data_IF_245467672540
#
_entry.id   IF_245467672540
#
_cell.length_a   1.000
_cell.length_b   1.000
_cell.length_c   1.000
_cell.angle_alpha   90.00
_cell.angle_beta   90.00
_cell.angle_gamma   90.00
#
_symmetry.space_group_name_H-M   'P 1'
#
loop_
_entity.id
_entity.type
_entity.pdbx_description
1 polymer ?
#
# COMPACT_ATOMS: atom_id res chain seq x y z
N UNK A 1 23.57 -3.39 10.49
CA UNK A 1 23.83 -2.32 9.73
C UNK A 1 25.00 -3.30 8.34
N UNK A 2 26.40 -4.24 9.31
CA UNK A 2 27.16 -4.69 8.13
C UNK A 2 26.14 -5.53 7.48
N UNK A 3 25.08 -6.57 7.65
CA UNK A 3 24.42 -7.44 7.11
C UNK A 3 24.10 -7.06 5.61
N UNK A 4 23.33 -6.25 5.72
CA UNK A 4 22.66 -5.08 4.45
C UNK A 4 23.61 -4.71 3.61
N UNK A 5 24.60 -4.30 3.57
CA UNK A 5 25.42 -3.83 3.40
C UNK A 5 26.61 -5.04 2.31
N UNK A 6 26.10 -6.31 2.92
CA UNK A 6 26.82 -7.33 2.47
C UNK A 6 26.38 -8.24 1.56
N UNK A 7 25.35 -7.55 0.93
CA UNK A 7 24.02 -8.45 -0.37
C UNK A 7 24.73 -7.38 -1.35
N UNK A 8 26.13 -7.21 -1.46
CA UNK A 8 26.74 -6.72 -2.42
C UNK A 8 26.19 -5.69 -3.68
N UNK A 9 24.90 -5.47 -3.51
CA UNK A 9 23.97 -4.64 -4.69
C UNK A 9 23.57 -2.99 -4.38
N UNK A 10 23.96 -2.01 -4.48
CA UNK A 10 23.44 -1.01 -4.35
C UNK A 10 22.25 -0.34 -5.92
N UNK A 11 21.23 -0.10 -5.81
CA UNK A 11 20.20 -0.22 -6.52
C UNK A 11 20.79 1.69 -6.95
N UNK A 12 20.49 1.74 -8.42
CA UNK A 12 21.11 3.45 -8.97
C UNK A 12 19.70 3.92 -8.78
N UNK A 13 19.92 5.24 -8.21
CA UNK A 13 19.01 6.36 -8.08
C UNK A 13 19.00 6.91 -9.42
N UNK A 14 17.43 6.93 -9.98
CA UNK A 14 17.48 7.71 -11.36
C UNK A 14 16.51 9.30 -10.79
N UNK A 15 16.53 9.87 -11.38
CA UNK A 15 16.14 11.72 -11.01
C UNK A 15 15.10 12.27 -12.09
N UNK A 16 14.53 10.73 -12.67
CA UNK A 16 13.89 10.93 -13.88
C UNK A 16 12.40 12.00 -13.65
N UNK A 17 11.78 11.72 -12.34
CA UNK A 17 10.46 12.50 -11.47
C UNK A 17 10.86 13.31 -10.54
N UNK A 18 10.30 14.02 -10.36
CA UNK A 18 10.24 15.15 -9.32
C UNK A 18 9.27 14.81 -8.69
N UNK A 19 9.04 13.97 -7.28
CA UNK A 19 7.96 14.22 -6.60
C UNK A 19 7.28 14.93 -6.20
N UNK A 20 5.84 15.36 -6.27
CA UNK A 20 5.20 16.59 -4.88
C UNK A 20 5.18 15.56 -3.50
N UNK A 21 5.39 16.95 -2.74
CA UNK A 21 5.19 15.96 -1.48
C UNK A 21 3.81 16.16 -0.74
N UNK A 22 3.38 15.56 -0.03
CA UNK A 22 2.39 15.29 0.33
C UNK A 22 1.98 15.00 1.67
N UNK A 23 0.81 15.37 2.99
CA UNK A 23 1.76 14.73 4.29
C UNK A 23 -0.13 14.20 4.70
N UNK A 24 0.25 12.79 5.05
CA UNK A 24 -0.20 12.03 5.38
C UNK A 24 -0.88 12.26 7.03
N UNK A 25 -2.11 12.08 7.32
CA UNK A 25 -3.06 12.58 8.81
C UNK A 25 -3.91 11.59 8.78
N UNK A 26 -4.44 11.59 10.26
CA UNK A 26 -5.45 10.93 10.36
C UNK A 26 -6.78 11.80 10.52
N UNK A 27 -7.71 11.76 10.61
CA UNK A 27 -8.78 12.97 10.27
C UNK A 27 -9.48 12.54 11.46
N UNK A 28 -9.77 13.23 12.51
CA UNK A 28 -10.09 12.85 13.72
C UNK A 28 -11.75 12.59 14.03
N UNK A 29 -12.86 13.03 13.07
CA UNK A 29 -13.89 12.75 12.78
C UNK A 29 -14.17 11.11 12.54
N UNK A 30 -13.28 10.96 11.77
CA UNK A 30 -13.69 9.63 10.99
C UNK A 30 -12.94 8.56 11.09
N UNK A 31 -11.39 8.63 11.80
CA UNK A 31 -10.30 8.20 12.18
C UNK A 31 -9.58 7.50 11.29
N UNK A 32 -10.16 7.79 9.88
CA UNK A 32 -8.92 7.28 8.52
C UNK A 32 -8.30 7.79 8.12
N UNK A 33 -7.62 7.39 7.78
CA UNK A 33 -6.32 8.45 6.68
C UNK A 33 -6.78 9.10 5.52
N UNK A 34 -6.40 10.48 5.59
CA UNK A 34 -6.44 11.55 4.23
C UNK A 34 -4.87 12.13 4.13
N UNK A 35 -5.03 12.20 2.86
CA UNK A 35 -3.74 12.94 2.67
C UNK A 35 -4.02 14.49 2.48
N UNK A 36 -3.10 15.60 2.79
CA UNK A 36 -3.06 16.84 2.56
C UNK A 36 -2.31 16.97 1.50
N UNK A 37 -3.03 17.78 0.18
CA UNK A 37 -1.61 18.00 -0.63
C UNK A 37 -2.61 19.01 -1.33
N UNK A 38 -1.12 20.07 -1.55
CA UNK A 38 -1.88 21.49 -1.85
C UNK A 38 -2.93 21.98 -1.55
N UNK A 39 -3.05 21.91 -0.35
CA UNK A 39 -3.91 22.55 0.80
C UNK A 39 -5.33 21.82 0.42
N UNK A 40 -5.44 20.60 -0.30
CA UNK A 40 -6.48 19.53 -0.39
C UNK A 40 -6.45 18.19 0.60
N UNK A 41 -7.46 17.82 0.65
CA UNK A 41 -7.88 16.94 1.53
C UNK A 41 -8.28 15.91 0.48
N UNK A 42 -7.54 14.66 0.07
CA UNK A 42 -7.86 13.42 -0.19
C UNK A 42 -8.04 12.12 0.71
N UNK A 43 -8.68 11.16 0.45
CA UNK A 43 -8.83 9.66 0.94
C UNK A 43 -7.59 8.86 0.17
N UNK A 44 -7.54 7.85 1.24
CA UNK A 44 -6.43 7.01 0.88
C UNK A 44 -6.60 6.02 -0.50
N UNK A 45 -6.27 5.66 -0.91
CA UNK A 45 -6.13 4.04 -1.29
C UNK A 45 -6.43 2.99 -0.48
N UNK A 46 -6.11 2.99 0.64
CA UNK A 46 -6.11 2.17 1.64
C UNK A 46 -7.87 2.63 2.24
N UNK A 47 -8.07 3.14 3.02
CA UNK A 47 -9.02 4.12 3.03
C UNK A 47 -10.39 3.40 2.09
N UNK A 48 -10.36 3.51 1.04
CA UNK A 48 -11.31 3.80 -0.21
C UNK A 48 -11.48 2.00 -0.31
N UNK A 49 -10.59 0.77 -0.27
CA UNK A 49 -10.60 -0.11 -0.56
C UNK A 49 -11.09 -0.57 1.09
N UNK A 50 -11.08 -0.23 1.65
CA UNK A 50 -11.44 -1.05 3.25
C UNK A 50 -12.95 -0.72 3.89
N UNK A 51 -13.11 0.25 3.26
CA UNK A 51 -14.70 1.31 3.26
C UNK A 51 -15.86 0.08 2.32
N UNK A 52 -15.03 -0.27 1.19
CA UNK A 52 -16.06 -0.88 0.15
C UNK A 52 -15.96 -2.70 0.24
N UNK A 53 -14.69 -3.06 1.28
CA UNK A 53 -14.57 -4.54 0.88
C UNK A 53 -15.81 -5.00 1.68
N UNK A 54 -16.02 -6.56 0.92
CA UNK A 54 -16.83 -7.28 1.86
C UNK A 54 -16.23 -7.72 3.24
N UNK A 55 -17.10 -7.53 3.90
CA UNK A 55 -16.35 -7.55 5.70
C UNK A 55 -16.83 -9.08 6.29
N UNK A 56 -17.74 -9.36 5.78
CA UNK A 56 -18.17 -11.09 6.28
C UNK A 56 -17.23 -12.17 6.46
N UNK A 57 -16.12 -11.98 5.94
CA UNK A 57 -14.97 -13.36 5.74
C UNK A 57 -14.40 -12.72 7.29
N UNK A 58 -14.13 -11.11 7.65
CA UNK A 58 -12.89 -10.80 8.81
C UNK A 58 -14.09 -10.99 10.04
N UNK A 59 -15.43 -10.51 9.83
CA UNK A 59 -16.64 -11.60 10.82
C UNK A 59 -16.70 -12.37 11.44
N UNK A 60 -16.69 -13.31 10.75
CA UNK A 60 -16.46 -14.76 10.62
C UNK A 60 -15.07 -15.23 11.34
N UNK A 61 -13.90 -14.68 10.73
CA UNK A 61 -12.67 -15.11 11.08
C UNK A 61 -12.93 -15.16 12.92
N UNK A 62 -13.07 -13.35 13.18
CA UNK A 62 -12.60 -12.98 14.09
C UNK A 62 -13.79 -13.56 15.42
N UNK A 63 -14.81 -13.77 14.91
CA UNK A 63 -16.17 -14.62 15.33
C UNK A 63 -15.31 -16.57 15.97
N UNK A 64 -14.41 -16.65 15.16
CA UNK A 64 -13.90 -17.82 15.50
C UNK A 64 -12.93 -17.78 16.44
N UNK A 65 -12.22 -16.95 16.29
CA UNK A 65 -10.47 -17.12 17.27
C UNK A 65 -10.54 -16.38 17.95
N UNK A 66 -11.94 -14.86 18.35
CA UNK A 66 -11.99 -14.33 19.59
C UNK A 66 -11.69 -12.66 19.18
N UNK A 67 -12.51 -11.81 19.44
CA UNK A 67 -11.99 -10.78 19.44
C UNK A 67 -10.69 -10.08 20.26
N UNK A 68 -9.91 -10.63 21.19
CA UNK A 68 -8.92 -10.32 21.63
C UNK A 68 -7.84 -10.63 21.19
N UNK A 69 -7.64 -11.91 20.45
CA UNK A 69 -6.90 -13.00 19.77
C UNK A 69 -6.25 -12.35 18.58
N UNK A 70 -7.73 -11.92 17.39
CA UNK A 70 -7.64 -11.37 16.56
C UNK A 70 -6.85 -9.89 16.67
N UNK A 71 -7.12 -9.16 17.20
CA UNK A 71 -6.60 -8.18 17.54
C UNK A 71 -4.60 -8.13 17.80
N UNK A 72 -4.62 -9.47 18.80
CA UNK A 72 -3.55 -9.35 19.00
C UNK A 72 -2.35 -9.51 17.65
N UNK A 73 -2.96 -10.90 17.05
CA UNK A 73 -2.85 -11.11 15.85
C UNK A 73 -2.59 -10.33 14.61
N UNK A 74 -3.54 -9.38 14.29
CA UNK A 74 -3.13 -8.10 13.75
C UNK A 74 -2.33 -6.98 13.95
N UNK A 75 -2.31 -6.77 15.52
CA UNK A 75 -1.42 -5.81 15.64
C UNK A 75 0.30 -6.30 15.34
N UNK A 76 0.57 -7.43 15.86
CA UNK A 76 1.55 -8.48 15.54
C UNK A 76 1.77 -8.27 14.22
N UNK A 77 1.38 -8.37 13.19
CA UNK A 77 1.54 -8.33 11.76
C UNK A 77 1.41 -7.15 11.07
N UNK A 78 1.05 -6.11 11.90
CA UNK A 78 1.17 -4.43 11.56
C UNK A 78 2.46 -4.28 11.89
N UNK A 79 3.13 -4.38 13.45
CA UNK A 79 4.21 -4.04 14.10
C UNK A 79 5.31 -4.99 12.51
N UNK A 80 4.88 -6.15 12.41
CA UNK A 80 6.29 -6.44 11.80
C UNK A 80 6.24 -6.43 10.28
N UNK A 81 4.95 -5.64 9.53
CA UNK A 81 5.09 -5.13 8.60
C UNK A 81 5.28 -3.04 8.59
N UNK A 82 5.31 -2.89 9.05
CA UNK A 82 6.21 -1.50 9.25
C UNK A 82 7.95 -1.63 9.47
N UNK A 83 7.92 -2.56 10.48
CA UNK A 83 9.72 -2.75 10.70
C UNK A 83 9.92 -3.47 9.09
N UNK A 84 9.42 -4.48 8.16
CA UNK A 84 10.05 -4.71 7.55
C UNK A 84 10.11 -3.56 6.09
N UNK A 85 9.24 -3.04 6.71
CA UNK A 85 8.78 -1.66 4.86
C UNK A 85 10.25 -0.43 5.49
N UNK A 86 10.52 -0.19 6.89
CA UNK A 86 11.55 0.09 6.63
C UNK A 86 12.79 -0.58 6.67
N UNK A 87 13.43 -1.64 6.28
CA UNK A 87 14.40 -1.88 6.22
C UNK A 87 14.57 -1.96 4.78
N UNK A 88 13.65 -2.54 3.60
CA UNK A 88 13.21 -1.84 2.65
C UNK A 88 13.62 -0.86 2.00
N UNK A 89 13.17 0.29 2.77
CA UNK A 89 13.28 1.50 2.23
C UNK A 89 14.71 2.00 2.46
N UNK A 90 15.29 1.77 3.78
CA UNK A 90 16.72 1.81 4.12
C UNK A 90 17.50 1.41 3.25
N UNK A 91 17.63 -0.06 2.91
CA UNK A 91 17.76 -0.54 1.70
C UNK A 91 18.23 0.16 0.10
N UNK A 92 16.95 0.68 -0.16
CA UNK A 92 16.56 1.29 -1.53
C UNK A 92 16.93 2.63 -1.46
N UNK A 93 17.24 3.33 0.10
CA UNK A 93 18.07 4.71 -0.03
C UNK A 93 19.09 5.03 0.21
N UNK A 94 20.21 3.24 0.51
CA UNK A 94 21.69 3.11 0.92
C UNK A 94 21.56 3.37 1.90
N UNK A 95 21.18 3.57 2.98
CA UNK A 95 21.07 3.86 4.49
C UNK A 95 21.04 2.71 5.15
N UNK A 96 21.95 3.05 6.19
CA UNK A 96 21.97 1.79 7.12
C UNK A 96 20.40 2.10 8.11
N UNK A 97 20.03 0.82 8.78
CA UNK A 97 18.64 1.01 9.92
C UNK A 97 18.77 -0.41 10.23
N UNK A 98 18.36 -0.67 11.85
CA UNK A 98 18.60 -1.37 12.69
C UNK A 98 17.15 -1.55 13.45
N UNK A 99 16.69 -2.49 13.36
CA UNK A 99 15.44 -3.19 14.38
C UNK A 99 15.64 -3.95 15.30
N UNK A 100 16.66 -4.11 16.30
CA UNK A 100 16.93 -5.25 17.72
C UNK A 100 15.70 -5.89 18.55
N UNK A 101 14.43 -5.02 18.45
CA UNK A 101 13.03 -5.61 18.94
C UNK A 101 12.86 -7.05 18.24
N UNK A 102 11.87 -7.89 19.15
CA UNK A 102 12.02 -9.51 18.94
C UNK A 102 11.20 -8.88 17.25
N UNK A 103 10.31 -7.86 16.88
CA UNK A 103 9.77 -7.98 15.85
C UNK A 103 11.14 -7.32 14.62
N UNK A 104 12.06 -6.78 14.90
CA UNK A 104 12.71 -6.26 14.27
C UNK A 104 13.63 -7.97 13.40
N UNK A 105 13.96 -8.88 14.60
CA UNK A 105 14.21 -10.26 13.93
C UNK A 105 13.50 -10.51 13.37
N UNK A 106 12.02 -10.82 13.27
CA UNK A 106 11.22 -11.22 12.63
C UNK A 106 11.28 -11.09 11.55
N UNK A 107 11.41 -9.24 10.95
CA UNK A 107 10.83 -8.72 9.67
C UNK A 107 12.21 -8.53 9.01
N UNK A 108 13.28 -8.61 9.64
CA UNK A 108 14.60 -8.46 8.68
C UNK A 108 15.56 -9.65 7.97
N UNK A 109 14.92 -10.91 8.03
CA UNK A 109 14.65 -11.85 7.19
C UNK A 109 13.43 -11.92 6.20
N UNK A 110 12.71 -11.28 6.54
CA UNK A 110 11.84 -10.88 5.33
C UNK A 110 12.17 -10.20 4.47
N UNK A 111 12.82 -9.51 4.82
CA UNK A 111 13.38 -7.93 3.73
C UNK A 111 14.07 -8.84 2.99
N UNK A 112 15.16 -9.05 4.08
CA UNK A 112 16.60 -9.67 3.28
C UNK A 112 16.08 -10.59 1.44
N UNK A 113 14.59 -11.64 1.99
CA UNK A 113 14.36 -12.35 1.58
C UNK A 113 13.45 -11.75 -0.14
N UNK A 114 13.21 -10.85 0.30
CA UNK A 114 12.30 -9.81 -0.98
C UNK A 114 13.32 -8.91 -1.37
N UNK A 115 14.67 -8.31 -0.73
CA UNK A 115 15.54 -7.79 -1.06
C UNK A 115 16.36 -8.69 -2.35
N UNK A 116 17.23 -10.27 -1.75
CA UNK A 116 17.49 -10.88 -3.01
C UNK A 116 16.68 -11.82 -3.95
N UNK A 117 15.05 -11.31 -4.19
CA UNK A 117 14.91 -12.41 -5.21
C UNK A 117 14.05 -11.16 -5.69
N UNK A 118 12.95 -10.23 -4.86
CA UNK A 118 12.08 -9.47 -5.82
C UNK A 118 12.68 -8.47 -6.06
N UNK A 119 13.81 -7.27 -5.59
CA UNK A 119 14.58 -6.81 -5.84
C UNK A 119 15.69 -6.86 -7.17
N UNK A 120 16.18 -8.12 -7.31
CA UNK A 120 17.22 -8.77 -8.17
C UNK A 120 16.71 -7.66 -9.98
N UNK A 121 15.74 -7.45 -10.16
CA UNK A 121 15.43 -7.26 -11.72
C UNK A 121 15.04 -5.96 -11.17
N UNK A 122 15.51 -5.19 -10.60
CA UNK A 122 15.33 -3.94 -10.46
C UNK A 122 16.84 -3.16 -10.84
N UNK A 123 16.35 -2.23 -11.89
CA UNK A 123 18.12 -1.61 -12.27
C UNK A 123 18.16 -0.23 -12.03
N UNK A 124 17.38 0.70 -11.89
CA UNK A 124 16.86 1.61 -11.34
C UNK A 124 16.10 1.90 -10.49
N UNK A 125 15.82 2.67 -9.43
CA UNK A 125 14.94 3.45 -8.61
C UNK A 125 14.69 4.94 -8.77
N UNK A 126 13.13 5.19 -8.85
CA UNK A 126 12.66 6.81 -8.98
C UNK A 126 12.41 7.34 -7.58
N UNK A 127 11.74 6.76 -6.82
CA UNK A 127 11.06 7.36 -5.30
C UNK A 127 10.64 5.69 -4.56
N UNK A 128 10.96 6.07 -3.39
CA UNK A 128 10.98 5.16 -2.64
C UNK A 128 9.88 5.63 -0.98
N UNK A 129 8.57 5.46 -0.69
CA UNK A 129 7.63 6.00 0.47
C UNK A 129 7.19 7.26 -0.27
N UNK A 130 6.74 6.70 -1.94
CA UNK A 130 6.35 7.91 -2.29
C UNK A 130 4.69 8.32 -2.38
N UNK A 131 4.74 9.76 -2.33
CA UNK A 131 3.39 10.08 -2.03
C UNK A 131 2.46 10.53 -3.94
N UNK A 132 1.59 9.48 -3.78
CA UNK A 132 1.23 10.38 -5.36
C UNK A 132 -0.33 10.02 -4.86
N UNK A 133 -0.93 11.18 -5.99
CA UNK A 133 -2.47 11.42 -6.15
C UNK A 133 -3.12 11.80 -7.54
N UNK A 134 -4.42 11.46 -7.57
CA UNK A 134 -4.90 11.46 -8.44
C UNK A 134 -5.70 13.10 -8.06
N UNK A 135 -5.75 13.86 -8.87
CA UNK A 135 -5.99 15.33 -8.17
C UNK A 135 -7.43 15.26 -8.12
N UNK A 136 -8.56 15.23 -7.31
CA UNK A 136 -9.36 15.70 -6.49
C UNK A 136 -10.24 14.10 -6.25
N UNK A 137 -9.34 12.95 -6.44
CA UNK A 137 -10.20 11.84 -5.74
C UNK A 137 -9.78 11.11 -4.78
N UNK A 138 -8.05 10.96 -4.94
CA UNK A 138 -7.51 10.16 -3.94
C UNK A 138 -5.71 10.34 -4.01
N UNK A 139 -5.43 9.36 -2.97
CA UNK A 139 -3.74 9.73 -2.47
C UNK A 139 -3.57 8.85 -1.98
N UNK A 140 -2.19 8.59 -2.00
CA UNK A 140 -1.33 7.05 -1.16
C UNK A 140 -0.19 7.14 -1.37
N UNK A 141 0.26 6.46 -0.46
CA UNK A 141 1.82 5.80 -0.52
C UNK A 141 2.46 5.20 -1.24
N UNK A 142 3.28 4.80 -2.24
CA UNK A 142 3.81 3.90 -3.10
C UNK A 142 4.86 3.49 -2.43
N UNK A 143 5.21 2.24 -1.85
CA UNK A 143 6.14 1.74 -1.01
C UNK A 143 7.20 1.94 -2.74
N UNK A 144 7.62 1.65 -3.68
CA UNK A 144 8.81 1.69 -4.91
C UNK A 144 8.14 2.37 -6.25
N UNK A 145 8.56 3.15 -6.66
CA UNK A 145 8.60 3.18 -8.32
C UNK A 145 10.10 2.63 -8.65
N UNK A 146 9.88 1.85 -9.58
CA UNK A 146 10.91 1.62 -10.29
C UNK A 146 11.28 1.14 -12.02
N UNK A 147 12.32 1.18 -12.22
CA UNK A 147 12.29 0.13 -13.67
C UNK A 147 12.54 -0.87 -13.29
N UNK A 148 12.04 -2.25 -13.35
CA UNK A 148 12.27 -3.76 -13.13
C UNK A 148 12.21 -4.68 -14.72
N UNK A 149 13.08 -5.29 -14.65
CA UNK A 149 13.18 -6.13 -15.82
C UNK A 149 12.92 -5.13 -17.39
N UNK A 150 13.32 -3.57 -17.16
CA UNK A 150 13.10 -2.53 -18.34
C UNK A 150 11.99 -2.29 -18.83
N UNK A 151 10.74 -1.90 -17.41
CA UNK A 151 9.83 -1.75 -17.10
C UNK A 151 9.47 -0.86 -16.10
N UNK A 152 9.04 0.28 -16.50
CA UNK A 152 8.14 1.36 -15.29
C UNK A 152 7.25 0.93 -14.35
N UNK A 153 8.12 0.65 -13.33
CA UNK A 153 6.96 -0.12 -12.18
C UNK A 153 6.62 0.60 -11.19
N UNK A 154 5.27 0.16 -10.39
CA UNK A 154 4.77 -0.02 -9.30
C UNK A 154 4.99 -0.85 -8.41
N UNK A 155 5.81 -0.53 -7.28
CA UNK A 155 5.98 -1.82 -6.13
C UNK A 155 5.40 -1.43 -4.76
N UNK A 156 5.01 -2.99 -4.52
CA UNK A 156 3.85 -2.96 -3.22
C UNK A 156 4.83 -4.34 -2.37
N UNK A 157 5.37 -4.00 -1.32
CA UNK A 157 5.83 -4.62 -0.26
C UNK A 157 4.60 -5.26 0.47
N UNK A 158 4.62 -6.54 0.73
CA UNK A 158 3.48 -7.21 1.94
C UNK A 158 4.22 -7.88 2.46
N UNK A 159 3.97 -8.21 3.58
CA UNK A 159 4.16 -9.31 4.96
C UNK A 159 2.81 -10.11 4.87
N UNK A 160 2.93 -11.09 5.23
CA UNK A 160 1.82 -12.60 5.22
C UNK A 160 2.48 -13.39 6.10
N UNK A 161 1.16 -13.74 7.02
CA UNK A 161 1.33 -14.48 8.46
C UNK A 161 1.72 -16.01 7.48
N UNK A 162 0.62 -16.08 6.23
CA UNK A 162 0.36 -17.61 5.26
C UNK A 162 0.51 -17.06 3.94
N UNK A 163 0.83 -18.05 3.18
CA UNK A 163 1.08 -17.70 1.37
C UNK A 163 -0.10 -17.37 1.08
N UNK A 164 0.00 -16.34 0.03
CA UNK A 164 -1.03 -16.01 -0.73
C UNK A 164 -1.99 -16.56 -2.05
N UNK A 165 -3.10 -16.56 -2.18
CA UNK A 165 -3.83 -17.48 -3.39
C UNK A 165 -4.56 -15.62 -4.23
N UNK A 166 -4.05 -16.01 -5.38
CA UNK A 166 -4.38 -14.84 -6.00
C UNK A 166 -5.78 -14.67 -5.87
N UNK A 167 -6.41 -15.11 -5.71
CA UNK A 167 -7.81 -14.43 -5.49
C UNK A 167 -8.05 -13.42 -4.19
N UNK A 168 -7.15 -13.67 -3.09
CA UNK A 168 -7.54 -12.93 -2.10
C UNK A 168 -7.07 -11.87 -2.02
N UNK A 169 -5.95 -11.42 -3.02
CA UNK A 169 -5.31 -10.36 -3.36
C UNK A 169 -5.75 -9.38 -4.41
N UNK A 170 -7.11 -9.59 -4.40
CA UNK A 170 -7.52 -8.19 -5.34
C UNK A 170 -7.34 -6.80 -5.52
N UNK A 171 -7.36 -6.51 -3.91
CA UNK A 171 -7.35 -5.34 -3.14
C UNK A 171 -5.93 -4.87 -3.68
N UNK A 172 -4.94 -5.73 -3.44
CA UNK A 172 -3.38 -5.27 -3.33
C UNK A 172 -2.97 -4.92 -5.17
N UNK A 173 -3.74 -5.82 -6.11
CA UNK A 173 -3.82 -5.77 -7.08
C UNK A 173 -4.52 -4.05 -8.08
N UNK A 174 -5.77 -3.56 -7.11
CA UNK A 174 -6.45 -2.48 -7.44
C UNK A 174 -5.64 -1.07 -6.72
N UNK A 175 -4.61 -1.69 -5.42
CA UNK A 175 -3.86 -0.74 -4.63
C UNK A 175 -2.94 -0.14 -5.54
N UNK A 176 -1.50 -1.29 -6.56
CA UNK A 176 -0.99 -1.15 -7.22
C UNK A 176 -1.98 -0.45 -8.66
N UNK A 177 -2.31 -0.49 -9.34
CA UNK A 177 -3.86 0.15 -10.21
C UNK A 177 -4.12 1.77 -10.01
N UNK A 178 -4.38 1.82 -8.51
CA UNK A 178 -4.75 3.49 -8.61
C UNK A 178 -3.27 3.98 -8.50
N UNK A 179 -2.48 3.80 -7.79
CA UNK A 179 -1.24 4.26 -7.54
C UNK A 179 -0.25 4.54 -9.07
N UNK A 180 -0.49 3.81 -9.89
CA UNK A 180 -0.31 3.50 -11.76
C UNK A 180 -0.86 4.33 -12.63
N UNK A 181 -1.93 4.95 -12.37
CA UNK A 181 -3.27 5.53 -12.43
C UNK A 181 -2.66 7.46 -12.30
N UNK A 182 -2.66 6.97 -11.16
CA UNK A 182 -2.24 8.50 -10.29
C UNK A 182 -0.77 9.17 -10.61
N UNK A 183 0.11 8.40 -10.79
CA UNK A 183 1.66 8.56 -11.27
C UNK A 183 1.28 9.00 -12.66
N UNK A 184 0.64 8.49 -13.53
CA UNK A 184 0.45 8.54 -14.96
C UNK A 184 -0.08 10.18 -15.30
N UNK A 185 -0.85 10.34 -14.40
CA UNK A 185 -1.90 11.80 -14.25
C UNK A 185 -1.56 12.66 -14.32
N UNK A 186 -0.05 12.48 -12.92
CA UNK A 186 0.32 13.60 -12.23
C UNK A 186 1.96 13.96 -13.21
N UNK A 187 2.53 13.03 -13.40
CA UNK A 187 3.78 13.03 -13.93
C UNK A 187 3.95 12.43 -15.61
N UNK A 188 2.78 12.48 -16.57
CA UNK A 188 2.57 12.11 -17.74
C UNK A 188 3.51 10.89 -17.45
N UNK A 189 3.70 10.21 -16.91
CA UNK A 189 4.49 8.70 -17.04
C UNK A 189 3.65 7.80 -18.13
N UNK A 190 4.11 6.17 -18.42
CA UNK A 190 3.28 5.11 -18.67
C UNK A 190 4.25 4.18 -17.94
N UNK A 191 3.23 3.87 -16.72
CA UNK A 191 3.46 2.40 -16.03
C UNK A 191 3.10 1.52 -16.27
N UNK A 192 4.30 0.81 -16.76
CA UNK A 192 3.92 -0.58 -17.38
C UNK A 192 3.44 -1.87 -17.03
N UNK A 193 3.76 -1.88 -15.56
CA UNK A 193 3.44 -3.35 -14.84
C UNK A 193 3.58 -2.40 -13.20
N UNK A 194 2.15 -3.42 -12.61
CA UNK A 194 2.38 -3.18 -11.24
C UNK A 194 3.35 -4.65 -10.38
N UNK A 195 4.00 -4.74 -9.30
CA UNK A 195 4.45 -5.59 -8.92
C UNK A 195 4.16 -5.92 -7.37
N UNK A 196 3.87 -6.70 -6.78
CA UNK A 196 3.45 -7.01 -5.59
C UNK A 196 4.48 -8.10 -5.01
N UNK A 197 5.34 -7.92 -4.43
CA UNK A 197 6.51 -8.69 -3.38
C UNK A 197 5.86 -8.99 -2.08
N UNK A 198 5.39 -10.60 -1.85
CA UNK A 198 5.27 -10.74 -0.40
C UNK A 198 5.95 -11.74 0.23
N UNK A 199 6.28 -11.49 1.60
CA UNK A 199 7.11 -12.87 2.50
C UNK A 199 6.42 -12.97 3.84
N UNK A 200 6.71 -14.51 3.98
CA UNK A 200 6.10 -15.35 5.34
C UNK A 200 6.91 -14.97 6.02
N UNK A 201 6.62 -14.96 7.97
CA UNK A 201 7.73 -15.69 8.38
C UNK A 201 8.53 -16.27 8.38
N UNK A 202 8.16 -17.87 7.73
CA UNK A 202 8.75 -18.63 7.15
C UNK A 202 9.60 -18.70 6.03
N UNK A 203 10.16 -17.70 5.39
CA UNK A 203 10.65 -16.98 4.37
C UNK A 203 10.44 -17.51 2.95
N UNK A 204 9.00 -17.79 2.94
CA UNK A 204 8.26 -18.05 1.67
C UNK A 204 8.19 -16.86 0.81
N UNK A 205 8.57 -17.00 0.06
CA UNK A 205 8.61 -15.64 -1.61
C UNK A 205 7.53 -15.58 -2.46
N UNK A 206 6.32 -14.61 -2.23
CA UNK A 206 5.55 -14.95 -3.79
C UNK A 206 5.66 -13.38 -4.19
N UNK A 207 5.51 -13.30 -5.77
CA UNK A 207 5.33 -12.46 -6.55
C UNK A 207 4.65 -12.50 -7.06
N UNK A 208 3.36 -11.52 -7.67
CA UNK A 208 2.31 -10.86 -8.39
C UNK A 208 2.30 -10.13 -9.29
N UNK A 209 2.30 -10.38 -10.74
CA UNK A 209 2.42 -9.15 -11.24
C UNK A 209 0.92 -8.71 -12.20
N UNK A 210 0.93 -7.36 -12.57
CA UNK A 210 -0.01 -6.78 -13.29
C UNK A 210 0.50 -6.30 -14.16
N UNK A 211 0.67 -6.35 -15.53
CA UNK A 211 0.71 -5.61 -16.69
C UNK A 211 -0.44 -5.88 -17.87
N UNK A 212 0.10 -4.73 -19.27
CA UNK A 212 -0.49 -4.34 -20.04
C UNK A 212 -2.61 -4.94 -19.75
N UNK A 213 -3.02 -5.51 -20.31
CA UNK A 213 -4.99 -5.82 -20.48
C UNK A 213 -4.89 -6.05 -18.66
N UNK A 214 -4.21 -6.71 -17.95
CA UNK A 214 -4.56 -6.91 -17.02
C UNK A 214 -4.31 -5.84 -15.73
N UNK A 215 -3.48 -5.32 -16.22
CA UNK A 215 -2.79 -3.92 -15.05
C UNK A 215 -4.59 -2.38 -15.34
N UNK A 216 -4.69 -2.74 -16.55
CA UNK A 216 -6.02 -2.07 -17.25
C UNK A 216 -7.34 -2.30 -16.60
N UNK A 217 -7.35 -3.79 -16.49
CA UNK A 217 -8.94 -4.48 -16.33
C UNK A 217 -8.68 -3.74 -14.77
N UNK A 218 -7.26 -3.81 -13.94
CA UNK A 218 -7.35 -3.57 -12.26
C UNK A 218 -8.00 -2.24 -12.04
N UNK A 219 -7.24 -1.24 -13.09
CA UNK A 219 -7.84 -0.19 -13.18
C UNK A 219 -8.97 0.68 -13.10
N UNK A 220 -10.09 -0.39 -13.55
CA UNK A 220 -11.37 -0.57 -13.99
C UNK A 220 -12.24 -0.70 -12.38
N UNK A 221 -11.42 -1.86 -12.28
CA UNK A 221 -12.31 -2.27 -11.08
C UNK A 221 -12.07 -1.26 -9.78
N UNK A 222 -10.97 -0.75 -9.31
CA UNK A 222 -10.40 0.22 -9.03
C UNK A 222 -11.46 1.80 -8.77
N UNK A 223 -11.66 1.96 -10.16
CA UNK A 223 -12.52 2.78 -10.83
C UNK A 223 -14.13 3.00 -9.85
N UNK A 224 -14.46 1.47 -9.85
CA UNK A 224 -15.76 0.91 -9.42
C UNK A 224 -15.78 1.12 -7.72
N UNK A 225 -14.71 0.77 -7.20
CA UNK A 225 -14.80 1.25 -6.08
C UNK A 225 -14.97 2.03 -5.32
N UNK A 226 -13.90 3.20 -6.25
CA UNK A 226 -14.10 4.37 -5.84
C UNK A 226 -15.33 5.17 -6.12
N UNK A 227 -16.18 4.45 -6.92
CA UNK A 227 -18.01 5.16 -7.17
C UNK A 227 -18.53 4.46 -6.16
N UNK A 228 -18.35 3.23 -5.40
CA UNK A 228 -18.73 2.66 -4.41
C UNK A 228 -18.75 3.40 -3.27
N UNK A 229 -17.24 4.10 -2.96
CA UNK A 229 -16.88 4.95 -1.93
C UNK A 229 -17.69 6.32 -1.28
N UNK A 230 -17.28 6.79 -2.84
CA UNK A 230 -18.25 8.39 -2.68
C UNK A 230 -20.02 8.04 -2.76
N UNK A 231 -20.90 6.88 -3.47
CA UNK A 231 -21.73 6.59 -2.82
C UNK A 231 -22.14 6.35 -1.49
N UNK A 232 -21.62 5.81 -1.03
CA UNK A 232 -21.28 5.27 1.00
C UNK A 232 -21.33 6.96 1.47
N UNK A 233 -20.30 7.93 1.28
CA UNK A 233 -20.47 9.14 1.74
C UNK A 233 -21.47 10.16 1.41
N UNK A 234 -21.90 10.35 0.28
CA UNK A 234 -23.41 10.67 0.18
C UNK A 234 -24.70 9.90 1.36
N UNK A 235 -24.71 8.77 0.85
CA UNK A 235 -25.03 8.52 2.29
C UNK A 235 -25.27 8.47 3.46
N UNK A 236 -23.83 8.60 4.17
CA UNK A 236 -23.86 9.23 5.02
C UNK A 236 -23.94 10.36 5.46
N UNK A 237 -23.86 11.57 4.54
CA UNK A 237 -24.29 12.57 4.38
C UNK A 237 -25.70 13.35 4.41
N UNK A 238 -26.52 12.39 4.13
CA UNK A 238 -27.58 12.12 3.85
C UNK A 238 -28.55 12.04 5.08
N UNK A 239 -28.09 10.43 5.86
CA UNK A 239 -28.16 10.37 6.90
C UNK A 239 -28.27 11.33 8.06
N UNK A 240 -26.82 11.93 8.08
CA UNK A 240 -26.29 13.25 9.14
C UNK A 240 -27.42 13.97 9.01
N UNK A 241 -27.77 14.72 7.67
CA UNK A 241 -28.59 15.78 7.46
C UNK A 241 -29.76 16.07 8.04
N UNK A 242 -30.49 14.49 7.64
CA UNK A 242 -31.94 14.34 8.14
C UNK A 242 -32.33 14.03 9.55
N UNK A 243 -31.08 13.18 10.32
CA UNK A 243 -31.10 13.38 11.88
C UNK A 243 -30.94 14.87 12.58
N UNK A 244 -30.34 15.69 11.72
CA UNK A 244 -30.23 17.41 12.32
C UNK A 244 -31.37 18.05 12.12
N UNK A 245 -31.99 17.55 10.94
CA UNK A 245 -33.53 18.60 10.75
C UNK A 245 -34.26 17.82 11.95
N UNK A 246 -34.13 16.29 12.07
CA UNK A 246 -35.23 16.14 13.38
C UNK A 246 -34.85 16.31 14.50
N UNK A 247 -33.84 17.08 15.28
CA UNK A 247 -33.30 17.69 16.25
C UNK A 247 -33.71 18.81 16.47
N UNK A 248 -33.50 19.19 15.15
CA UNK A 248 -34.09 21.02 15.23
C UNK A 248 -35.32 21.18 15.28
N UNK A 249 -36.37 20.14 15.39
CA UNK A 249 -37.96 20.19 15.71
C UNK A 249 -38.36 19.46 17.23
N UNK A 250 -37.17 19.14 18.04
CA UNK A 250 -37.13 18.71 19.45
C UNK A 250 -37.22 19.83 20.59
#
# INVERSE_FOLDING_TARGET
IQEYHNIGRSIKRSEKYNYISGKQITDHESGTRVYEINNYRLPSVTTILGATKNQEFIKQWKAKVGEAEADRIKNHSSSRGTSMHKFLEHYILGTGYDDLTSIGQEASPMAKKIIEIGLAPVEEWYGSEVTLHYPGLYAGSTDLVCLHNGMETIVDFKQSNRPKREEWIEDYYMQIAAYAMAHDYVYGSKIQQGVIMVCTPDLYYQEFKAEGLQLRQWKHRFLKRLDMYHDLKNDEKEKANVKMKEEDFK
#
